data_IF_715979552864
#
_entry.id   IF_715979552864
#
_cell.length_a   1.000
_cell.length_b   1.000
_cell.length_c   1.000
_cell.angle_alpha   90.00
_cell.angle_beta   90.00
_cell.angle_gamma   90.00
#
_symmetry.space_group_name_H-M   'P 1'
#
loop_
_entity.id
_entity.type
_entity.pdbx_description
1 polymer ?
#
# COMPACT_ATOMS: atom_id res chain seq x y z
N UNK A 1 14.89 -21.03 8.51
CA UNK A 1 14.46 -21.44 7.61
C UNK A 1 13.39 -20.70 7.11
N UNK A 2 12.49 -20.17 7.16
CA UNK A 2 11.25 -18.91 6.52
C UNK A 2 11.62 -18.57 5.38
N UNK A 3 13.43 -17.58 5.65
CA UNK A 3 13.36 -16.95 4.21
C UNK A 3 13.39 -17.31 3.04
N UNK A 4 14.47 -19.45 3.43
CA UNK A 4 14.54 -19.77 2.32
C UNK A 4 12.51 -20.89 1.92
N UNK A 5 12.25 -20.37 2.94
CA UNK A 5 10.59 -21.60 2.65
C UNK A 5 9.60 -20.56 1.97
N UNK A 6 9.92 -19.46 2.54
CA UNK A 6 8.71 -17.99 1.77
C UNK A 6 9.15 -17.17 0.70
N UNK A 7 8.29 -16.59 -0.32
CA UNK A 7 8.70 -16.08 -0.96
C UNK A 7 9.57 -14.50 -0.81
N UNK A 8 10.62 -13.50 -1.14
CA UNK A 8 11.39 -12.75 -0.58
C UNK A 8 10.38 -11.52 -0.39
N UNK A 9 9.44 -11.53 -0.94
CA UNK A 9 8.29 -10.62 -0.79
C UNK A 9 7.59 -10.61 0.00
N UNK A 10 6.94 -11.57 0.57
CA UNK A 10 6.71 -12.40 2.33
C UNK A 10 7.15 -12.17 2.99
N UNK A 11 8.29 -12.80 2.98
CA UNK A 11 9.48 -12.76 4.20
C UNK A 11 9.60 -11.01 4.27
N UNK A 12 10.01 -10.48 3.60
CA UNK A 12 10.10 -9.00 3.50
C UNK A 12 8.95 -8.09 4.82
N UNK A 13 7.70 -8.48 4.08
CA UNK A 13 6.77 -7.79 4.44
C UNK A 13 6.65 -8.36 6.07
N UNK A 14 6.72 -9.65 6.47
CA UNK A 14 6.65 -9.78 7.90
C UNK A 14 7.46 -10.14 8.58
N UNK A 15 8.85 -10.07 7.84
CA UNK A 15 10.39 -9.90 8.85
C UNK A 15 11.00 -9.08 8.85
N UNK A 16 10.56 -8.03 7.77
CA UNK A 16 11.48 -7.02 7.78
C UNK A 16 10.59 -5.60 7.86
N UNK A 17 9.40 -5.12 7.40
CA UNK A 17 8.67 -4.25 7.15
C UNK A 17 7.78 -3.98 8.93
N UNK A 18 7.40 -5.22 8.97
CA UNK A 18 5.88 -5.77 9.92
C UNK A 18 6.70 -6.24 11.35
N UNK A 19 7.95 -6.47 11.20
CA UNK A 19 8.28 -7.22 12.66
C UNK A 19 7.27 -7.95 13.65
N UNK A 20 6.55 -9.21 13.02
CA UNK A 20 5.40 -10.00 13.53
C UNK A 20 5.94 -10.62 14.48
N UNK A 21 5.30 -10.73 16.28
CA UNK A 21 5.41 -11.81 16.89
C UNK A 21 4.63 -12.73 16.44
N UNK A 22 5.03 -14.38 17.36
CA UNK A 22 4.43 -15.44 16.81
C UNK A 22 3.06 -15.09 17.63
N UNK A 23 2.42 -14.63 18.20
CA UNK A 23 1.26 -14.57 18.68
C UNK A 23 0.93 -13.30 18.80
N UNK A 24 -0.44 -12.87 19.46
CA UNK A 24 -1.26 -11.23 19.78
C UNK A 24 -1.21 -10.99 21.04
N UNK A 25 -1.31 -12.21 21.88
CA UNK A 25 -0.78 -12.21 23.39
C UNK A 25 0.47 -11.30 23.87
N UNK A 26 1.72 -11.58 22.69
CA UNK A 26 2.79 -10.96 23.15
C UNK A 26 3.14 -9.43 21.88
N UNK A 27 3.13 -8.72 22.86
CA UNK A 27 3.51 -7.44 22.45
C UNK A 27 4.84 -7.43 22.02
N UNK A 28 5.00 -7.45 21.02
CA UNK A 28 7.05 -7.33 20.22
C UNK A 28 7.33 -6.22 20.58
N UNK A 29 8.71 -5.93 20.00
CA UNK A 29 9.35 -4.64 20.39
C UNK A 29 8.67 -3.30 19.63
N UNK A 30 9.29 -2.57 19.82
CA UNK A 30 9.38 -1.22 19.03
C UNK A 30 9.76 -0.84 17.72
N UNK A 31 8.70 -0.98 17.07
CA UNK A 31 8.94 -0.90 15.27
C UNK A 31 9.66 0.92 15.17
N UNK A 32 10.43 1.83 15.23
CA UNK A 32 10.97 2.69 15.26
C UNK A 32 10.65 3.15 13.87
N UNK A 33 10.56 2.31 12.82
CA UNK A 33 10.87 2.38 11.27
C UNK A 33 9.06 3.10 11.23
N UNK A 34 7.83 2.21 11.53
CA UNK A 34 6.53 2.25 11.03
C UNK A 34 6.26 3.39 11.93
N UNK A 35 6.60 3.34 13.40
CA UNK A 35 6.57 4.58 14.23
C UNK A 35 6.74 5.62 13.64
N UNK A 36 8.38 5.77 13.28
CA UNK A 36 8.53 7.09 12.25
C UNK A 36 7.96 7.24 10.77
N UNK A 37 7.45 6.18 10.36
CA UNK A 37 6.42 6.39 9.05
C UNK A 37 5.14 7.09 9.34
N UNK A 38 4.29 7.00 10.41
CA UNK A 38 3.04 7.61 10.84
C UNK A 38 3.43 8.57 11.28
N UNK A 39 4.63 8.76 11.98
CA UNK A 39 4.39 10.17 12.48
C UNK A 39 4.72 11.26 11.68
N UNK A 40 5.27 10.51 10.26
CA UNK A 40 5.37 11.08 9.09
C UNK A 40 4.39 11.69 8.72
N UNK A 41 3.00 10.25 8.04
CA UNK A 41 1.64 10.61 7.78
C UNK A 41 0.89 11.82 8.13
N UNK A 42 0.90 11.55 9.61
CA UNK A 42 0.21 12.58 10.30
C UNK A 42 0.98 14.55 10.65
N UNK A 43 1.94 14.30 10.41
CA UNK A 43 2.78 15.17 9.94
C UNK A 43 1.76 16.30 8.63
N UNK A 44 1.99 15.20 7.69
CA UNK A 44 1.33 15.31 5.98
C UNK A 44 -0.30 15.86 6.22
N UNK A 45 -0.86 15.22 7.18
CA UNK A 45 -1.99 15.88 7.17
C UNK A 45 -1.96 17.00 7.67
N UNK A 46 -1.85 17.33 9.09
CA UNK A 46 -1.45 17.99 9.26
C UNK A 46 -1.06 19.67 8.78
N UNK A 47 -0.13 19.50 8.04
CA UNK A 47 0.46 20.36 7.17
C UNK A 47 -0.62 20.86 5.87
N UNK A 48 -1.57 19.78 5.48
CA UNK A 48 -2.41 19.89 4.15
C UNK A 48 -3.67 20.35 5.03
N UNK A 49 -3.84 20.46 6.32
CA UNK A 49 -5.07 21.06 7.03
C UNK A 49 -4.91 22.88 7.67
N UNK A 50 -3.30 23.07 8.11
CA UNK A 50 -3.30 23.74 8.31
C UNK A 50 -3.72 25.44 7.99
N UNK A 51 -3.97 25.35 6.10
CA UNK A 51 -4.44 26.29 6.01
C UNK A 51 -5.83 26.60 5.19
N UNK A 52 -6.69 25.64 5.90
CA UNK A 52 -7.94 25.38 5.97
C UNK A 52 -8.44 25.29 4.22
N UNK A 53 -9.60 25.14 4.22
CA UNK A 53 -10.02 24.07 3.07
C UNK A 53 -9.93 25.14 1.72
N UNK A 54 -9.46 25.99 1.46
CA UNK A 54 -8.81 26.63 0.18
C UNK A 54 -7.27 26.13 -0.06
N UNK A 55 -6.69 26.09 0.92
CA UNK A 55 -5.32 25.49 0.90
C UNK A 55 -5.40 23.69 0.39
N UNK A 56 -6.86 23.07 1.36
CA UNK A 56 -6.44 21.94 1.17
C UNK A 56 -7.36 21.02 0.34
N UNK A 57 -8.45 22.12 -0.52
CA UNK A 57 -8.68 21.76 -1.94
C UNK A 57 -7.81 21.56 -3.26
N UNK A 58 -7.07 22.50 -2.68
CA UNK A 58 -5.56 22.32 -4.23
C UNK A 58 -5.37 20.94 -4.36
N UNK A 59 -4.64 20.44 -2.41
CA UNK A 59 -3.90 19.27 -2.54
C UNK A 59 -5.20 18.03 -2.54
N UNK A 60 -6.21 17.94 -2.58
CA UNK A 60 -7.01 16.89 -2.62
C UNK A 60 -7.45 17.01 -4.11
N UNK A 61 -7.57 17.97 -5.31
CA UNK A 61 -7.46 17.81 -6.42
C UNK A 61 -6.62 16.69 -6.92
N UNK A 62 -5.71 17.04 -6.53
CA UNK A 62 -4.56 16.30 -7.03
C UNK A 62 -4.67 14.79 -6.63
N UNK A 63 -4.47 14.91 -4.83
CA UNK A 63 -5.16 13.51 -4.81
C UNK A 63 -5.90 12.47 -5.05
N UNK A 64 -6.68 13.47 -5.53
CA UNK A 64 -8.28 12.69 -6.07
C UNK A 64 -8.41 12.16 -7.50
N UNK A 65 -7.02 13.10 -8.40
CA UNK A 65 -7.36 12.78 -9.94
C UNK A 65 -6.05 11.80 -10.46
N UNK A 66 -4.81 11.67 -9.21
CA UNK A 66 -3.84 10.99 -9.33
C UNK A 66 -4.41 9.35 -9.22
N UNK A 67 -5.20 8.88 -8.16
CA UNK A 67 -5.13 7.65 -8.27
C UNK A 67 -5.82 7.15 -9.58
N UNK A 68 -6.53 7.68 -10.59
CA UNK A 68 -7.31 7.66 -12.01
C UNK A 68 -6.32 7.55 -12.37
N UNK A 69 -5.09 8.17 -12.91
CA UNK A 69 -4.23 8.09 -14.13
C UNK A 69 -3.33 7.06 -13.54
N UNK A 70 -3.17 6.69 -12.28
CA UNK A 70 -1.82 5.40 -12.25
C UNK A 70 -3.20 4.26 -12.56
N UNK A 71 -4.46 4.21 -12.35
CA UNK A 71 -5.16 3.27 -12.15
C UNK A 71 -5.56 2.75 -13.99
N UNK A 72 -5.66 3.80 -14.79
CA UNK A 72 -5.64 3.91 -16.14
C UNK A 72 -4.25 3.37 -16.49
N UNK A 73 -3.18 3.71 -16.02
CA UNK A 73 -2.07 3.20 -16.21
C UNK A 73 -1.86 1.74 -16.30
N UNK A 74 -2.11 1.19 -14.57
CA UNK A 74 -2.00 0.08 -14.33
C UNK A 74 -2.72 -0.52 -15.37
N UNK A 75 -3.80 -0.10 -15.99
CA UNK A 75 -5.17 -1.08 -16.73
C UNK A 75 -4.48 -1.46 -18.25
N UNK A 76 -4.02 -0.26 -18.95
CA UNK A 76 -3.16 -0.47 -20.04
C UNK A 76 -2.21 -1.37 -19.88
N UNK A 77 -1.11 -1.14 -18.64
CA UNK A 77 0.27 -1.90 -18.34
C UNK A 77 -0.49 -3.78 -18.60
N UNK A 78 -1.40 -3.83 -17.57
CA UNK A 78 -2.33 -4.64 -17.20
C UNK A 78 -2.62 -5.92 -18.22
N UNK A 79 -3.27 -5.64 -18.95
CA UNK A 79 -4.00 -5.47 -20.50
C UNK A 79 -3.00 -6.29 -21.31
N UNK A 80 -1.75 -5.47 -21.37
CA UNK A 80 -0.37 -5.76 -22.45
C UNK A 80 0.21 -6.89 -22.09
N UNK A 81 -0.23 -7.25 -20.64
CA UNK A 81 0.90 -8.83 -20.07
C UNK A 81 0.11 -9.68 -20.66
N UNK A 82 1.12 -10.55 -20.88
CA UNK A 82 0.48 -12.10 -21.31
C UNK A 82 -0.16 -12.78 -19.77
N UNK A 83 -1.02 -13.82 -20.32
CA UNK A 83 -2.12 -14.07 -18.79
C UNK A 83 -3.30 -13.27 -18.60
N UNK A 84 -3.36 -12.01 -19.64
CA UNK A 84 -4.32 -10.89 -18.60
C UNK A 84 -5.63 -11.14 -18.98
N UNK A 85 -6.25 -12.04 -20.47
CA UNK A 85 -7.37 -12.79 -20.45
C UNK A 85 -7.90 -13.75 -19.85
N UNK A 86 -7.10 -14.67 -19.07
CA UNK A 86 -7.21 -15.31 -18.04
C UNK A 86 -7.89 -15.16 -16.61
N UNK A 87 -6.97 -14.28 -16.24
CA UNK A 87 -7.26 -13.46 -15.37
C UNK A 87 -8.84 -12.76 -15.28
N UNK A 88 -9.38 -12.19 -16.26
CA UNK A 88 -10.51 -11.76 -16.32
C UNK A 88 -11.49 -12.71 -16.74
N UNK A 89 -11.28 -13.82 -17.28
CA UNK A 89 -11.69 -14.69 -17.65
C UNK A 89 -12.97 -15.24 -15.99
N UNK A 90 -11.57 -15.63 -15.23
CA UNK A 90 -11.73 -16.07 -13.82
C UNK A 90 -12.69 -15.22 -12.95
N UNK A 91 -12.39 -13.98 -13.31
CA UNK A 91 -13.22 -12.79 -12.23
C UNK A 91 -14.39 -12.98 -12.78
N UNK A 92 -14.96 -13.29 -14.09
CA UNK A 92 -16.48 -13.08 -14.69
C UNK A 92 -17.04 -14.38 -15.18
N UNK A 93 -16.15 -15.24 -14.97
CA UNK A 93 -17.05 -16.37 -15.17
C UNK A 93 -16.17 -17.32 -13.88
N UNK A 94 -16.55 -17.08 -12.69
CA UNK A 94 -16.34 -18.29 -11.33
C UNK A 94 -16.76 -19.42 -12.27
N UNK A 95 -15.79 -20.83 -12.22
CA UNK A 95 -16.80 -22.31 -11.91
C UNK A 95 -17.29 -22.37 -10.62
#
# INVERSE_FOLDING_TARGET
KECAASSPTAYFWYRKALDITDSIDETGEFNYIITGCLLAAWVIVCLGMYKGIKSTGKVMYFSSVFPYVVLLCFLIRGVTLDGASEGIKFMFYPR
#
